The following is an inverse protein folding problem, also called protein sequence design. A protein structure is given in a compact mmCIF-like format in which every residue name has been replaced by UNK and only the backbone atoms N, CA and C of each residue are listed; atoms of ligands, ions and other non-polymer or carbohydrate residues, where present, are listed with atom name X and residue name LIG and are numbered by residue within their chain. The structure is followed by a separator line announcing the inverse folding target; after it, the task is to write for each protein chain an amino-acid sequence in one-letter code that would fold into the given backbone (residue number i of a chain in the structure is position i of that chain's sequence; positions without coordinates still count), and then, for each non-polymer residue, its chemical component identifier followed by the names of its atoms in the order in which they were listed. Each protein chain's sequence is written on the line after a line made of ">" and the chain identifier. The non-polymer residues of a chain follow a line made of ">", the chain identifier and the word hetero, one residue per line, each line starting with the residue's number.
data_IF_193716224443
#
_entry.id   IF_193716224443
#
_cell.length_a   1.000
_cell.length_b   1.000
_cell.length_c   1.000
_cell.angle_alpha   90.00
_cell.angle_beta   90.00
_cell.angle_gamma   90.00
#
_symmetry.space_group_name_H-M   'P 1'
#
loop_
_entity.id
_entity.type
_entity.pdbx_description
1 polymer ?
#
# COMPACT_ATOMS: atom_id res chain seq x y z
N UNK A 1 -19.17 -7.96 4.57
CA UNK A 1 -17.90 -7.15 4.36
C UNK A 1 -16.99 -8.09 4.08
N UNK A 2 -16.19 -7.12 2.82
CA UNK A 2 -15.45 -8.02 2.30
C UNK A 2 -13.77 -8.27 2.81
N UNK A 3 -13.33 -8.88 2.62
CA UNK A 3 -12.09 -9.32 3.60
C UNK A 3 -10.92 -8.64 3.10
N UNK A 4 -10.84 -7.41 3.37
CA UNK A 4 -9.55 -6.65 2.62
C UNK A 4 -8.81 -6.80 3.01
N UNK A 5 -7.24 -7.42 2.12
CA UNK A 5 -6.16 -7.90 2.62
C UNK A 5 -5.28 -6.56 3.22
N UNK A 6 -5.00 -6.79 4.20
CA UNK A 6 -4.23 -5.76 4.85
C UNK A 6 -3.14 -6.19 5.85
N UNK A 7 -1.94 -5.26 5.54
CA UNK A 7 -0.60 -5.34 6.10
C UNK A 7 -0.32 -4.10 6.88
N UNK A 8 0.52 -4.62 8.17
CA UNK A 8 0.51 -3.71 8.87
C UNK A 8 1.78 -3.48 9.57
N UNK A 9 2.59 -2.32 9.83
CA UNK A 9 4.23 -2.02 10.19
C UNK A 9 4.45 -1.22 10.83
N UNK A 10 5.71 -0.65 11.66
CA UNK A 10 5.67 0.34 12.35
C UNK A 10 7.17 1.09 11.95
N UNK A 11 7.35 2.25 12.26
CA UNK A 11 8.25 3.16 11.56
C UNK A 11 8.85 4.07 12.58
N UNK A 12 10.25 3.91 12.77
CA UNK A 12 10.70 4.42 13.88
C UNK A 12 11.74 5.08 13.44
N UNK A 13 11.62 6.07 14.42
CA UNK A 13 12.96 7.53 14.36
C UNK A 13 14.00 7.06 13.89
N UNK A 14 14.84 7.54 12.57
CA UNK A 14 15.53 6.86 11.98
C UNK A 14 17.32 6.86 12.52
N UNK A 15 17.75 6.49 13.47
CA UNK A 15 19.04 6.29 14.00
C UNK A 15 20.31 6.50 13.19
N UNK A 16 20.35 6.21 12.08
CA UNK A 16 21.03 6.36 11.11
C UNK A 16 20.92 7.60 10.10
N UNK A 17 20.49 8.70 10.79
CA UNK A 17 20.22 9.85 10.23
C UNK A 17 21.68 10.54 10.54
N UNK A 18 22.30 11.44 9.90
CA UNK A 18 23.80 11.87 10.19
C UNK A 18 23.51 13.12 9.10
N UNK A 19 22.90 13.43 8.24
CA UNK A 19 22.67 14.37 7.19
C UNK A 19 20.85 14.59 7.04
N UNK A 20 20.80 16.08 6.88
CA UNK A 20 19.61 16.72 6.88
C UNK A 20 18.53 16.24 5.51
N UNK A 21 19.19 15.33 4.72
CA UNK A 21 18.76 15.06 3.43
C UNK A 21 18.41 13.18 3.74
N UNK A 22 18.32 12.97 5.00
CA UNK A 22 18.47 11.57 5.11
C UNK A 22 16.50 11.21 6.00
N UNK A 23 16.06 10.47 5.85
CA UNK A 23 14.49 10.30 5.84
C UNK A 23 14.44 10.24 7.67
N UNK A 24 13.32 10.99 8.15
CA UNK A 24 13.19 11.31 10.01
C UNK A 24 13.09 9.75 10.18
N UNK A 25 12.15 8.83 9.74
CA UNK A 25 11.58 8.00 10.09
C UNK A 25 11.71 6.46 9.30
N UNK A 26 11.95 5.52 9.72
CA UNK A 26 12.62 4.41 8.40
C UNK A 26 11.66 3.17 9.04
N UNK A 27 11.06 2.49 8.23
CA UNK A 27 10.15 0.64 8.92
C UNK A 27 10.56 0.55 7.64
N UNK A 28 10.01 -1.16 8.36
CA UNK A 28 10.06 -1.88 6.89
C UNK A 28 8.37 -2.82 6.89
N UNK A 29 7.42 -2.89 5.78
CA UNK A 29 6.55 -3.46 6.01
C UNK A 29 6.33 -4.73 5.16
N UNK A 30 6.38 -6.14 5.54
CA UNK A 30 6.17 -7.28 4.92
C UNK A 30 4.80 -7.85 4.42
N UNK A 31 5.14 -7.92 3.15
CA UNK A 31 3.62 -8.39 2.37
C UNK A 31 3.52 -9.83 2.40
N UNK A 32 2.52 -9.88 2.51
CA UNK A 32 2.03 -11.37 2.88
C UNK A 32 1.95 -11.88 1.28
N UNK A 33 1.91 -13.13 1.33
CA UNK A 33 1.54 -13.73 0.15
C UNK A 33 0.75 -13.65 -0.27
N UNK A 34 -0.45 -13.84 0.11
CA UNK A 34 -2.00 -13.10 -0.37
C UNK A 34 -1.72 -12.12 -1.04
N UNK A 35 -1.37 -10.56 -0.64
CA UNK A 35 -1.03 -9.59 -0.80
C UNK A 35 -0.37 -9.58 -2.31
N UNK A 36 0.73 -10.39 -2.14
CA UNK A 36 1.33 -9.94 -3.17
C UNK A 36 0.61 -11.19 -4.47
N UNK A 37 -0.08 -11.79 -4.59
CA UNK A 37 -0.74 -12.69 -4.97
C UNK A 37 -1.61 -11.66 -6.03
N UNK A 38 -2.79 -11.03 -4.97
CA UNK A 38 -3.47 -10.30 -5.40
C UNK A 38 -3.06 -8.76 -6.46
N UNK A 39 -2.02 -8.54 -6.27
CA UNK A 39 -1.20 -7.36 -6.70
C UNK A 39 -0.83 -8.24 -8.42
N UNK A 40 -0.13 -9.17 -8.21
CA UNK A 40 -0.18 -10.28 -9.26
C UNK A 40 -1.37 -10.37 -10.16
N UNK A 41 -1.93 -10.76 -9.94
CA UNK A 41 -3.49 -10.48 -10.53
C UNK A 41 -4.03 -9.84 -11.22
N UNK A 42 -3.98 -8.72 -10.62
CA UNK A 42 -4.14 -7.03 -10.78
C UNK A 42 -3.06 -6.56 -12.05
N UNK A 43 -2.18 -6.35 -12.06
CA UNK A 43 -1.09 -6.78 -12.87
C UNK A 43 -1.18 -7.44 -14.22
N UNK A 44 -1.72 -8.91 -14.31
CA UNK A 44 -1.84 -9.32 -15.20
C UNK A 44 -3.61 -8.83 -16.31
N UNK A 45 -4.02 -8.39 -15.17
CA UNK A 45 -5.53 -7.76 -16.04
C UNK A 45 -5.33 -6.15 -16.60
N UNK A 46 -3.85 -5.52 -16.28
CA UNK A 46 -4.01 -4.82 -17.06
C UNK A 46 -4.30 -3.46 -16.18
N UNK A 47 -4.71 -3.94 -14.81
CA UNK A 47 -5.40 -3.05 -13.62
C UNK A 47 -4.40 -2.32 -12.83
N UNK A 48 -5.01 -0.52 -12.94
CA UNK A 48 -3.92 0.07 -12.02
C UNK A 48 -3.66 -0.32 -10.34
N UNK A 49 -2.34 -0.81 -10.26
CA UNK A 49 -1.84 -1.08 -8.98
C UNK A 49 -1.61 0.11 -7.80
N UNK A 50 -2.58 0.42 -7.41
CA UNK A 50 -2.87 1.38 -6.53
C UNK A 50 -3.10 0.42 -4.81
N UNK A 51 -2.39 1.10 -3.74
CA UNK A 51 -2.22 0.70 -2.47
C UNK A 51 -2.79 2.16 -1.30
N UNK A 52 -3.48 1.77 -0.43
CA UNK A 52 -4.09 2.51 0.15
C UNK A 52 -3.16 2.85 1.46
N UNK A 53 -2.66 3.58 2.50
CA UNK A 53 -2.01 3.65 3.32
C UNK A 53 -2.27 4.99 4.28
N UNK A 54 -2.40 4.25 5.69
CA UNK A 54 -2.79 5.57 6.21
C UNK A 54 -1.61 4.96 7.51
N UNK A 55 -1.44 6.04 8.21
CA UNK A 55 -0.33 6.35 9.50
C UNK A 55 -0.93 7.27 10.67
N UNK A 56 -0.64 6.52 11.60
CA UNK A 56 -0.62 7.33 13.08
C UNK A 56 0.26 7.26 14.30
N UNK A 57 0.61 8.46 14.83
CA UNK A 57 1.08 8.22 16.01
C UNK A 57 0.94 7.22 17.11
N UNK A 58 1.73 6.41 17.42
CA UNK A 58 2.30 5.54 18.49
C UNK A 58 3.14 6.01 19.32
N UNK A 59 2.36 6.14 20.82
CA UNK A 59 3.73 5.20 21.92
C UNK A 59 4.33 3.96 22.33
N UNK A 60 5.02 3.74 22.14
CA UNK A 60 5.97 2.58 22.70
C UNK A 60 5.73 2.23 24.19
N UNK A 61 5.41 0.88 24.45
CA UNK A 61 5.74 0.65 26.12
C UNK A 61 6.79 1.57 26.83
N UNK A 62 7.78 1.50 25.97
CA UNK A 62 8.78 2.42 26.25
C UNK A 62 8.98 4.13 26.61
N UNK A 63 7.99 4.36 26.06
CA UNK A 63 7.96 5.84 26.33
C UNK A 63 7.98 6.31 24.57
N UNK A 64 8.38 5.51 23.31
CA UNK A 64 8.92 6.20 22.29
C UNK A 64 7.87 6.40 21.23
N UNK A 65 7.77 7.58 20.58
CA UNK A 65 7.07 7.89 19.59
C UNK A 65 7.47 7.24 18.25
N UNK A 66 6.43 6.56 18.00
CA UNK A 66 6.81 5.29 16.49
C UNK A 66 5.37 5.98 15.51
N UNK A 67 5.51 5.54 14.14
CA UNK A 67 4.62 5.71 13.20
C UNK A 67 4.06 4.35 12.86
N UNK A 68 2.39 4.17 13.47
CA UNK A 68 2.05 3.09 13.18
C UNK A 68 1.73 2.83 11.31
N UNK A 69 1.83 2.74 10.79
CA UNK A 69 1.23 2.31 9.07
C UNK A 69 0.88 1.09 9.26
N UNK A 70 -0.63 1.45 8.05
CA UNK A 70 -1.76 0.21 7.72
C UNK A 70 -1.73 0.26 6.10
N UNK A 71 -1.40 -0.55 5.37
CA UNK A 71 -1.18 -0.89 4.06
C UNK A 71 -2.69 -1.80 3.97
N UNK A 72 -3.12 -1.46 2.64
CA UNK A 72 -4.19 -2.24 2.38
C UNK A 72 -4.16 -2.08 0.81
N UNK A 73 -4.57 -3.47 0.36
CA UNK A 73 -5.39 -3.22 -1.00
C UNK A 73 -6.71 -2.28 -1.60
N UNK A 74 -6.79 -1.22 -2.45
CA UNK A 74 -8.24 -0.63 -2.29
C UNK A 74 -9.05 -1.75 -3.40
N UNK A 75 -10.51 -1.29 -3.09
CA UNK A 75 -11.06 -2.15 -4.09
C UNK A 75 -11.11 -1.12 -5.26
N UNK A 76 -10.96 -1.78 -6.11
CA UNK A 76 -10.82 -1.67 -7.47
C UNK A 76 -12.55 -1.25 -7.75
N UNK A 77 -12.72 0.16 -7.81
CA UNK A 77 -14.17 0.10 -8.64
C UNK A 77 -13.95 0.20 -10.22
N UNK A 78 -15.05 -1.09 -10.74
CA UNK A 78 -15.42 -0.87 -11.85
C UNK A 78 -15.82 0.58 -12.62
N UNK A 79 -14.38 1.11 -12.80
CA UNK A 79 -14.91 2.40 -13.67
C UNK A 79 -14.53 1.83 -14.84
N UNK A 80 -15.91 1.77 -15.69
CA UNK A 80 -16.08 1.70 -17.06
C UNK A 80 -14.63 1.24 -18.04
N UNK A 81 -14.72 -0.60 -18.21
CA UNK A 81 -13.89 -1.11 -19.18
C UNK A 81 -14.81 -0.05 -20.39
N UNK A 82 -14.64 1.15 -21.27
CA UNK A 82 -15.02 1.42 -22.74
C UNK A 82 -15.03 0.40 -23.50
N UNK A 83 -15.80 -0.80 -23.78
CA UNK A 83 -15.50 -1.67 -25.00
C UNK A 83 -14.93 -0.92 -26.13
N UNK A 84 -14.25 -0.85 -26.65
CA UNK A 84 -14.13 0.08 -27.88
C UNK A 84 -14.45 -1.00 -29.32
N UNK A 85 -15.83 -0.55 -29.44
CA UNK A 85 -16.56 -1.71 -30.44
C UNK A 85 -15.95 -1.39 -31.54
N UNK A 86 -15.17 -1.84 -32.30
CA UNK A 86 -14.17 -1.37 -33.57
C UNK A 86 -15.12 -2.10 -34.82
N UNK A 87 -16.74 -1.53 -34.79
CA UNK A 87 -17.34 -1.74 -36.33
C UNK A 87 -16.80 -0.05 -36.62
N UNK A 88 -15.98 -0.71 -37.50
CA UNK A 88 -15.66 0.87 -38.79
C UNK A 88 -16.30 -0.24 -40.03
N UNK A 89 -17.38 0.70 -40.47
CA UNK A 89 -18.01 0.54 -41.57
C UNK A 89 -16.87 0.94 -43.06
N UNK A 90 -16.61 -0.60 -43.68
CA UNK A 90 -15.94 0.12 -45.27
C UNK A 90 -17.62 0.10 -45.46
#
# INVERSE_FOLDING_TARGET
>A
MADRIKVEGAVFANTYKKQPKHPDFTGKIELSKSLLKALVERAKANQDLSISMAMWDRVSKDGKVYKYVSIELPEIKEEEVEVFDDEIPF
#
